data_IF_906756197969
#
_entry.id   IF_906756197969
#
_cell.length_a   1.000
_cell.length_b   1.000
_cell.length_c   1.000
_cell.angle_alpha   90.00
_cell.angle_beta   90.00
_cell.angle_gamma   90.00
#
_symmetry.space_group_name_H-M   'P 1'
#
loop_
_entity.id
_entity.type
_entity.pdbx_description
1 polymer ?
#
# COMPACT_ATOMS: atom_id res chain seq x y z
N UNK A 1 24.48 17.71 -4.41
CA UNK A 1 22.45 17.67 -4.74
C UNK A 1 22.00 16.92 -2.56
N UNK A 2 21.14 17.47 -2.70
CA UNK A 2 20.87 16.87 -1.16
C UNK A 2 19.72 16.19 -0.99
N UNK A 3 19.56 15.32 0.01
CA UNK A 3 18.35 14.49 0.38
C UNK A 3 16.91 14.98 0.55
N UNK A 4 17.17 16.78 0.17
CA UNK A 4 15.83 17.70 -0.18
C UNK A 4 15.80 16.65 -1.16
N UNK A 5 16.49 16.64 -2.48
CA UNK A 5 15.67 16.07 -3.74
C UNK A 5 14.71 14.90 -3.92
N UNK A 6 14.71 14.04 -2.69
CA UNK A 6 14.38 12.96 -3.16
C UNK A 6 12.91 13.05 -2.19
N UNK A 7 11.87 12.70 -3.40
CA UNK A 7 10.79 12.25 -3.32
C UNK A 7 10.26 11.27 -3.16
N UNK A 8 8.29 11.22 -2.62
CA UNK A 8 7.92 9.41 -2.49
C UNK A 8 7.64 8.46 -3.42
N UNK A 9 7.80 9.35 -4.71
CA UNK A 9 7.99 8.45 -6.09
C UNK A 9 9.34 7.70 -6.35
N UNK A 10 10.40 8.28 -6.06
CA UNK A 10 11.74 7.66 -5.38
C UNK A 10 12.16 7.12 -4.84
N UNK A 11 11.06 7.14 -3.51
CA UNK A 11 11.59 6.00 -2.65
C UNK A 11 10.74 4.60 -3.14
N UNK A 12 10.07 5.08 -3.53
CA UNK A 12 8.56 3.80 -4.42
C UNK A 12 9.50 2.86 -5.17
N UNK A 13 10.18 4.32 -6.57
CA UNK A 13 11.48 3.54 -7.24
C UNK A 13 12.20 2.54 -6.22
N UNK A 14 12.88 2.57 -5.21
CA UNK A 14 13.63 1.82 -4.66
C UNK A 14 13.26 0.71 -4.13
N UNK A 15 12.00 0.94 -3.32
CA UNK A 15 11.26 -0.70 -2.91
C UNK A 15 11.05 -1.65 -4.18
N UNK A 16 10.45 -1.17 -5.09
CA UNK A 16 10.68 -2.38 -6.24
C UNK A 16 11.65 -2.83 -6.81
N UNK A 17 12.81 -1.67 -7.13
CA UNK A 17 14.19 -2.45 -7.01
C UNK A 17 14.40 -3.15 -6.20
N UNK A 18 14.09 -3.05 -4.84
CA UNK A 18 14.40 -4.16 -3.73
C UNK A 18 14.13 -5.03 -3.44
N UNK A 19 12.62 -5.05 -4.02
CA UNK A 19 11.49 -5.91 -3.71
C UNK A 19 11.91 -7.12 -5.47
N UNK A 20 12.80 -6.61 -6.33
CA UNK A 20 13.04 -7.35 -7.37
C UNK A 20 13.87 -8.56 -7.08
N UNK A 21 13.80 -9.68 -7.06
CA UNK A 21 14.33 -11.31 -6.67
C UNK A 21 16.05 -11.03 -7.71
N UNK A 22 16.00 -10.73 -8.44
CA UNK A 22 17.02 -10.40 -9.24
C UNK A 22 17.92 -9.38 -8.57
N UNK A 23 17.40 -8.22 -8.96
CA UNK A 23 18.02 -7.28 -8.54
C UNK A 23 18.32 -6.69 -7.49
N UNK A 24 17.14 -6.96 -6.46
CA UNK A 24 17.82 -6.53 -5.04
C UNK A 24 18.86 -6.68 -4.30
N UNK A 25 19.36 -8.32 -4.25
CA UNK A 25 20.29 -8.59 -3.72
C UNK A 25 21.66 -8.16 -4.76
N UNK A 26 21.24 -7.97 -5.92
CA UNK A 26 22.43 -7.36 -6.76
C UNK A 26 23.01 -6.13 -6.43
N UNK A 27 21.66 -5.42 -6.55
CA UNK A 27 22.09 -3.86 -5.78
C UNK A 27 22.43 -3.57 -4.13
N UNK A 28 22.13 -4.89 -3.35
CA UNK A 28 22.45 -4.54 -2.21
C UNK A 28 24.21 -5.04 -1.87
N UNK A 29 23.77 -5.94 -2.59
CA UNK A 29 25.76 -5.96 -2.71
C UNK A 29 27.31 -4.73 -3.63
N UNK A 30 25.85 -4.68 -4.48
CA UNK A 30 27.30 -3.76 -5.63
C UNK A 30 27.32 -2.21 -4.32
N UNK A 31 26.05 -2.37 -3.41
CA UNK A 31 26.26 -1.13 -2.78
C UNK A 31 26.84 -1.13 -1.22
N UNK A 32 26.98 -2.35 -1.46
CA UNK A 32 27.82 -2.85 0.49
C UNK A 32 27.11 -2.32 1.35
N UNK A 33 25.67 -2.81 0.93
CA UNK A 33 24.73 -2.87 2.02
C UNK A 33 24.20 -4.24 2.55
N UNK A 34 24.29 -4.51 4.32
CA UNK A 34 24.32 -5.27 4.87
C UNK A 34 22.46 -5.52 5.84
N UNK A 35 21.90 -6.36 5.99
CA UNK A 35 21.27 -6.28 6.52
C UNK A 35 20.92 -5.12 7.96
N UNK A 36 19.86 -4.10 7.96
CA UNK A 36 19.45 -3.84 9.13
C UNK A 36 19.72 -3.82 10.24
N UNK A 37 20.62 -3.06 11.40
CA UNK A 37 19.82 -3.63 12.83
C UNK A 37 19.56 -3.11 13.62
N UNK A 38 18.44 -1.84 13.13
CA UNK A 38 17.86 -0.73 13.83
C UNK A 38 16.78 -0.70 13.32
N UNK A 39 16.52 -0.11 12.15
CA UNK A 39 15.20 0.40 12.04
C UNK A 39 14.85 -0.13 10.48
N UNK A 40 13.72 -0.37 9.88
CA UNK A 40 13.20 -0.73 8.74
C UNK A 40 12.04 0.11 8.07
N UNK A 41 12.07 0.44 6.69
CA UNK A 41 10.70 1.13 6.21
C UNK A 41 9.65 -0.34 6.06
N UNK A 42 8.66 0.22 6.38
CA UNK A 42 7.62 -0.54 6.05
C UNK A 42 6.59 -0.33 4.44
N UNK A 43 6.39 -1.10 3.99
CA UNK A 43 5.34 -0.61 2.84
C UNK A 43 4.53 -1.81 2.01
N UNK A 44 3.11 -1.98 2.45
CA UNK A 44 2.48 -2.79 1.86
C UNK A 44 2.92 -4.43 2.41
N UNK A 45 2.69 -4.21 3.79
CA UNK A 45 3.08 -5.20 4.98
C UNK A 45 4.32 -5.93 4.84
N UNK A 46 5.29 -5.42 3.41
CA UNK A 46 6.90 -5.71 3.86
C UNK A 46 7.49 -4.70 4.28
N UNK A 47 8.82 -5.27 4.93
CA UNK A 47 9.97 -4.76 5.36
C UNK A 47 11.18 -4.45 4.66
N UNK A 48 12.02 -3.29 4.57
CA UNK A 48 12.69 -2.46 3.41
C UNK A 48 13.85 -2.37 4.29
N UNK A 49 15.14 -2.69 4.40
CA UNK A 49 16.24 -1.52 4.77
C UNK A 49 16.35 -0.37 4.58
N UNK A 50 15.99 0.80 5.01
CA UNK A 50 16.02 1.96 5.37
C UNK A 50 17.05 2.38 4.49
N UNK A 51 18.25 2.54 5.03
CA UNK A 51 19.56 2.94 4.38
C UNK A 51 19.62 2.75 2.74
N UNK A 52 19.39 1.12 2.52
CA UNK A 52 19.20 1.00 0.72
C UNK A 52 17.89 1.36 0.54
N UNK A 53 17.22 2.03 0.51
CA UNK A 53 15.97 2.83 0.16
C UNK A 53 16.28 3.92 -0.26
N UNK A 54 17.18 4.53 0.91
CA UNK A 54 17.36 6.04 0.87
C UNK A 54 18.23 6.07 -0.33
N UNK A 55 18.93 5.11 -0.08
CA UNK A 55 20.74 5.22 -1.16
C UNK A 55 20.09 5.41 -2.56
N UNK A 56 19.49 4.13 -2.98
CA UNK A 56 18.65 4.06 -4.61
C UNK A 56 18.03 5.08 -4.54
N UNK A 57 16.98 5.20 -3.69
CA UNK A 57 16.41 6.97 -4.20
C UNK A 57 17.29 7.82 -4.41
N UNK A 58 18.20 8.17 -3.73
CA UNK A 58 19.21 9.03 -3.88
C UNK A 58 19.74 8.62 -5.44
N UNK A 59 20.14 7.47 -5.92
CA UNK A 59 20.66 7.65 -7.04
C UNK A 59 19.66 7.63 -8.20
N UNK A 60 18.31 7.54 -7.97
CA UNK A 60 17.15 7.47 -8.87
C UNK A 60 17.33 8.92 -9.72
N UNK A 61 17.06 9.55 -8.12
CA UNK A 61 17.30 11.28 -8.23
C UNK A 61 18.67 12.21 -9.02
N UNK A 62 19.37 11.85 -9.03
CA UNK A 62 20.32 12.12 -8.81
C UNK A 62 21.73 11.35 -9.78
N UNK A 63 21.74 10.00 -10.24
CA UNK A 63 22.46 9.65 -10.81
C UNK A 63 23.47 8.36 -10.36
N UNK A 64 23.27 9.17 -8.58
CA UNK A 64 24.28 8.69 -7.81
C UNK A 64 23.94 7.77 -6.76
N UNK A 65 24.32 6.69 -6.92
CA UNK A 65 23.98 5.72 -6.28
C UNK A 65 25.04 5.98 -4.91
N UNK A 66 24.04 6.22 -3.41
CA UNK A 66 24.56 6.38 -2.16
C UNK A 66 24.77 4.60 -1.52
N UNK A 67 25.86 4.43 -1.17
CA UNK A 67 26.53 3.46 -0.59
C UNK A 67 26.42 3.18 1.11
N UNK A 68 26.28 2.00 1.42
CA UNK A 68 26.88 1.95 2.97
C UNK A 68 27.20 3.15 4.13
N UNK A 69 28.42 2.98 3.18
CA UNK A 69 29.50 4.37 3.59
C UNK A 69 29.20 5.64 4.06
N UNK A 70 28.51 6.03 2.68
CA UNK A 70 27.44 7.55 3.09
C UNK A 70 26.40 7.86 4.34
N UNK A 71 25.86 6.51 4.83
CA UNK A 71 25.05 6.25 5.82
C UNK A 71 26.28 6.41 7.12
N UNK A 72 27.56 6.17 7.70
CA UNK A 72 28.51 6.28 8.91
C UNK A 72 28.52 7.45 8.74
N UNK A 73 28.73 8.37 10.49
CA UNK A 73 29.68 9.38 10.82
C UNK A 73 29.04 10.57 10.84
N UNK A 74 27.49 10.20 11.75
CA UNK A 74 26.37 11.68 12.18
C UNK A 74 25.65 12.23 10.84
N UNK A 75 26.10 12.46 9.82
CA UNK A 75 24.80 12.46 8.50
C UNK A 75 23.37 11.60 8.67
N UNK A 76 22.03 12.84 8.57
CA UNK A 76 21.08 12.44 9.15
C UNK A 76 20.68 11.64 8.35
N UNK A 77 20.33 10.46 9.35
CA UNK A 77 20.27 8.72 8.83
C UNK A 77 18.75 9.09 7.59
N UNK A 78 18.88 7.57 6.70
CA UNK A 78 17.29 7.30 6.24
C UNK A 78 16.08 7.68 6.92
N UNK A 79 16.07 7.44 7.90
CA UNK A 79 14.49 7.35 8.72
C UNK A 79 13.83 8.96 8.88
N UNK A 80 14.87 9.85 8.83
CA UNK A 80 14.46 11.14 8.96
C UNK A 80 12.88 11.48 7.01
N UNK A 81 14.06 10.91 6.05
CA UNK A 81 13.84 11.31 5.26
C UNK A 81 12.68 10.42 4.87
N UNK A 82 12.65 9.48 5.03
CA UNK A 82 11.37 8.61 4.63
C UNK A 82 9.75 9.27 5.44
N UNK A 83 10.19 9.31 6.82
CA UNK A 83 9.21 10.38 7.97
C UNK A 83 8.76 11.31 7.39
N UNK A 84 9.67 12.44 6.60
CA UNK A 84 9.26 13.33 5.57
C UNK A 84 8.49 12.86 4.79
N UNK A 85 8.59 12.42 4.10
CA UNK A 85 7.94 11.52 2.82
C UNK A 85 6.17 10.90 3.35
N UNK A 86 5.89 11.15 4.32
CA UNK A 86 4.68 10.35 5.03
C UNK A 86 5.09 8.52 4.61
N UNK A 87 6.31 8.20 4.87
CA UNK A 87 6.78 6.84 5.02
C UNK A 87 6.36 6.20 6.82
N UNK A 88 6.40 4.61 7.18
CA UNK A 88 6.26 4.49 8.19
C UNK A 88 7.32 3.43 8.51
N UNK A 89 8.44 4.39 9.44
CA UNK A 89 9.53 3.41 9.99
C UNK A 89 9.49 2.91 10.99
N UNK A 90 9.38 1.21 10.81
CA UNK A 90 9.51 0.69 12.25
C UNK A 90 10.52 0.28 12.91
N UNK A 91 10.67 0.31 13.94
CA UNK A 91 12.03 0.44 15.02
C UNK A 91 11.95 -1.33 15.65
N UNK A 92 11.31 -2.21 14.62
CA UNK A 92 11.41 -3.76 14.74
C UNK A 92 10.08 -4.15 16.02
N UNK A 93 8.93 -3.55 16.52
CA UNK A 93 7.69 -4.13 17.02
C UNK A 93 6.85 -4.50 15.64
N UNK A 94 6.48 -3.91 14.45
CA UNK A 94 5.98 -4.24 13.95
C UNK A 94 6.59 -5.64 12.90
N UNK A 95 8.12 -5.96 13.07
CA UNK A 95 8.77 -6.38 12.79
C UNK A 95 9.05 -7.75 13.30
N UNK A 96 8.42 -8.09 14.58
CA UNK A 96 8.67 -8.85 15.53
C UNK A 96 7.18 -9.69 15.80
N UNK A 97 6.37 -8.74 15.45
CA UNK A 97 4.52 -9.49 14.63
C UNK A 97 4.98 -10.72 13.72
N UNK A 98 5.64 -10.17 12.83
CA UNK A 98 5.97 -11.31 11.49
C UNK A 98 6.69 -12.67 12.27
N UNK A 99 7.42 -12.67 13.12
CA UNK A 99 8.16 -13.75 13.93
C UNK A 99 7.45 -14.47 14.89
N UNK A 100 5.84 -14.34 15.69
CA UNK A 100 5.70 -14.61 16.19
C UNK A 100 4.80 -16.15 16.22
N UNK A 101 5.39 -16.79 16.91
CA UNK A 101 5.40 -18.45 17.09
C UNK A 101 3.75 -18.40 17.48
N UNK A 102 2.94 -18.75 16.65
CA UNK A 102 1.44 -19.70 16.33
C UNK A 102 0.98 -20.32 16.78
N UNK A 103 0.39 -21.06 17.86
CA UNK A 103 -0.17 -22.68 17.62
C UNK A 103 -0.75 -22.90 16.39
N UNK A 104 -0.76 -24.15 16.10
CA UNK A 104 -1.84 -24.07 15.29
C UNK A 104 -2.82 -25.79 15.61
N UNK A 105 -3.73 -25.43 14.83
CA UNK A 105 -4.73 -26.15 15.52
C UNK A 105 -5.77 -27.19 13.99
N UNK A 106 -5.63 -28.31 13.71
CA UNK A 106 -5.34 -28.79 12.76
C UNK A 106 -4.84 -28.23 11.34
N UNK A 107 -4.01 -27.97 11.42
CA UNK A 107 -3.02 -27.64 10.56
C UNK A 107 -3.33 -26.19 9.94
N UNK A 108 -4.23 -25.56 11.15
CA UNK A 108 -4.39 -24.15 10.24
C UNK A 108 -3.15 -23.16 11.70
N UNK A 109 -2.73 -22.17 11.59
CA UNK A 109 -2.17 -21.19 12.05
C UNK A 109 -3.71 -20.75 13.32
N UNK A 110 -3.41 -20.45 14.35
CA UNK A 110 -4.47 -19.32 15.34
C UNK A 110 -4.28 -17.98 15.44
N UNK A 111 -5.02 -16.96 15.04
CA UNK A 111 -4.70 -15.79 14.77
C UNK A 111 -4.63 -15.42 16.18
N UNK A 112 -5.08 -15.81 17.40
CA UNK A 112 -5.46 -15.16 18.36
C UNK A 112 -4.38 -14.42 19.20
N UNK A 113 -3.21 -14.21 19.07
CA UNK A 113 -2.16 -13.78 19.37
C UNK A 113 -2.24 -12.33 18.42
N UNK A 114 -2.81 -12.03 17.43
CA UNK A 114 -2.44 -11.05 16.67
C UNK A 114 -4.18 -10.37 16.76
N UNK A 115 -5.41 -10.77 17.52
CA UNK A 115 -6.22 -10.43 17.46
C UNK A 115 -6.45 -9.67 18.63
N UNK A 116 -5.25 -10.48 19.90
CA UNK A 116 -4.91 -9.96 21.37
C UNK A 116 -4.13 -8.43 20.92
N UNK A 117 -3.16 -8.60 20.03
CA UNK A 117 -2.34 -7.59 19.80
C UNK A 117 -3.12 -6.24 19.60
N UNK A 118 -3.97 -6.36 18.31
CA UNK A 118 -4.86 -5.74 17.84
C UNK A 118 -5.83 -4.71 18.58
N UNK A 119 -6.37 -5.53 19.77
CA UNK A 119 -6.98 -4.95 20.45
C UNK A 119 -6.19 -4.42 21.66
N UNK A 120 -5.61 -4.64 22.23
CA UNK A 120 -4.42 -4.09 22.81
C UNK A 120 -3.83 -2.56 22.42
N UNK A 121 -3.48 -2.85 20.93
CA UNK A 121 -2.84 -1.28 20.16
C UNK A 121 -4.35 -0.24 20.38
N UNK A 122 -5.21 -0.53 19.76
CA UNK A 122 -6.88 -0.14 20.08
C UNK A 122 -6.76 0.40 21.15
N UNK A 123 -6.73 -0.19 22.42
CA UNK A 123 -6.88 0.56 24.02
C UNK A 123 -6.21 1.77 24.03
N UNK A 124 -4.66 1.20 23.98
CA UNK A 124 -3.50 2.61 24.29
C UNK A 124 -3.91 3.65 23.18
N UNK A 125 -3.99 3.52 21.64
CA UNK A 125 -4.24 4.44 21.34
C UNK A 125 -5.52 5.69 21.26
N UNK A 126 -6.83 4.63 21.87
CA UNK A 126 -7.70 5.37 22.65
C UNK A 126 -7.62 6.00 24.13
N UNK A 127 -6.16 6.20 24.67
CA UNK A 127 -6.47 6.65 25.50
C UNK A 127 -6.28 5.45 27.23
N UNK A 128 -6.69 4.47 26.89
CA UNK A 128 -6.51 3.47 27.45
C UNK A 128 -5.87 2.90 28.57
N UNK A 129 -5.63 2.55 29.73
CA UNK A 129 -4.98 1.61 30.45
C UNK A 129 -4.14 0.52 29.63
N UNK A 130 -2.68 0.70 29.57
CA UNK A 130 -1.88 -0.13 28.65
C UNK A 130 -1.65 -1.39 29.72
N UNK A 131 -2.12 -1.76 30.94
CA UNK A 131 -2.07 -3.17 31.48
C UNK A 131 -3.49 -3.24 31.84
N UNK A 132 -4.26 -4.49 31.68
CA UNK A 132 -5.17 -4.75 32.18
C UNK A 132 -5.42 -6.04 32.67
N UNK A 133 -6.07 -6.41 33.92
CA UNK A 133 -6.66 -7.70 34.83
C UNK A 133 -7.07 -8.36 33.94
N UNK A 134 -6.72 -9.81 33.64
CA UNK A 134 -7.66 -10.87 32.81
C UNK A 134 -8.52 -10.65 32.60
N UNK A 135 -9.42 -11.09 34.16
CA UNK A 135 -10.90 -10.66 34.50
C UNK A 135 -11.64 -9.66 33.35
N UNK A 136 -10.92 -8.23 33.57
CA UNK A 136 -11.62 -7.34 33.12
C UNK A 136 -11.69 -7.49 31.52
N UNK A 137 -10.73 -8.12 31.07
CA UNK A 137 -10.38 -8.50 29.32
C UNK A 137 -11.25 -9.54 29.21
N UNK A 138 -11.06 -10.22 29.84
CA UNK A 138 -11.90 -11.53 29.37
C UNK A 138 -13.09 -11.69 28.23
N UNK A 139 -14.26 -10.61 28.89
CA UNK A 139 -15.37 -10.80 28.39
C UNK A 139 -15.24 -10.27 26.76
N UNK A 140 -15.05 -9.30 26.82
CA UNK A 140 -14.04 -8.01 25.59
C UNK A 140 -13.54 -9.26 24.74
N UNK A 141 -12.35 -10.05 25.77
CA UNK A 141 -11.60 -10.78 24.60
C UNK A 141 -12.28 -12.21 23.76
N UNK A 142 -13.02 -12.87 24.36
CA UNK A 142 -14.32 -14.12 23.87
C UNK A 142 -14.92 -13.28 22.92
N UNK A 143 -15.14 -12.13 22.90
CA UNK A 143 -16.02 -11.66 22.17
C UNK A 143 -15.00 -11.32 20.57
N UNK A 144 -13.73 -10.91 20.57
CA UNK A 144 -13.02 -10.40 19.66
C UNK A 144 -12.62 -11.86 19.06
N UNK A 145 -12.49 -12.80 19.75
CA UNK A 145 -12.00 -13.87 19.89
C UNK A 145 -12.73 -15.09 18.65
N UNK A 146 -14.33 -14.85 19.40
CA UNK A 146 -14.39 -16.19 18.99
C UNK A 146 -14.98 -16.39 17.01
N UNK A 147 -15.29 -15.17 16.42
CA UNK A 147 -15.03 -15.55 15.22
C UNK A 147 -13.93 -15.90 14.56
N UNK A 148 -12.99 -16.25 15.07
CA UNK A 148 -11.48 -16.58 14.85
C UNK A 148 -11.47 -17.92 15.19
N UNK A 149 -12.33 -18.13 15.53
CA UNK A 149 -12.26 -19.87 15.87
C UNK A 149 -11.50 -20.87 14.86
N UNK A 150 -10.55 -21.71 15.53
CA UNK A 150 -10.01 -22.36 14.41
C UNK A 150 -10.62 -24.47 14.49
N UNK A 151 -11.35 -24.30 15.82
CA UNK A 151 -12.10 -25.65 16.35
C UNK A 151 -13.77 -25.39 16.79
N UNK A 152 -13.95 -26.65 17.13
CA UNK A 152 -15.80 -26.34 17.21
C UNK A 152 -15.59 -25.54 19.14
N UNK A 153 -14.53 -25.86 19.50
CA UNK A 153 -14.61 -25.29 20.91
C UNK A 153 -13.74 -23.79 20.79
N UNK A 154 -14.37 -22.91 21.48
CA UNK A 154 -14.40 -21.89 22.44
C UNK A 154 -12.65 -21.24 22.26
N UNK A 155 -12.26 -20.42 21.86
CA UNK A 155 -10.48 -20.21 21.74
C UNK A 155 -10.12 -20.00 23.60
N UNK A 156 -9.17 -20.62 23.58
CA UNK A 156 -8.90 -20.31 24.88
C UNK A 156 -7.76 -18.93 25.34
N UNK A 157 -8.75 -17.96 26.11
CA UNK A 157 -7.97 -16.98 26.17
C UNK A 157 -6.56 -16.81 27.26
N UNK A 158 -6.25 -17.78 27.64
CA UNK A 158 -5.19 -17.13 28.49
C UNK A 158 -3.78 -17.59 27.47
N UNK A 159 -4.23 -18.54 26.31
CA UNK A 159 -3.28 -18.83 25.77
C UNK A 159 -2.26 -17.69 24.65
N UNK A 160 -3.42 -16.51 24.19
CA UNK A 160 -2.40 -15.43 23.57
C UNK A 160 -2.06 -14.66 24.52
N UNK A 161 -2.37 -14.46 25.86
CA UNK A 161 -2.34 -13.79 27.35
C UNK A 161 -0.43 -14.17 27.36
N UNK A 162 -0.49 -15.34 27.56
CA UNK A 162 0.80 -15.83 28.29
C UNK A 162 2.00 -15.71 27.01
N UNK A 163 1.52 -16.91 25.90
CA UNK A 163 2.28 -16.43 24.62
C UNK A 163 2.93 -15.36 24.38
N UNK A 164 2.43 -14.32 24.11
CA UNK A 164 2.83 -12.98 23.60
C UNK A 164 3.98 -12.21 24.36
N UNK A 165 4.11 -13.02 25.44
CA UNK A 165 5.17 -12.60 26.88
C UNK A 165 6.32 -13.49 26.62
N UNK A 166 6.06 -14.86 25.92
CA UNK A 166 7.30 -15.28 25.19
C UNK A 166 7.77 -15.25 23.67
N UNK A 167 7.04 -13.64 22.77
CA UNK A 167 7.56 -13.44 21.71
C UNK A 167 9.23 -13.07 21.71
N UNK A 168 9.62 -13.54 19.99
CA UNK A 168 11.20 -13.18 19.98
C UNK A 168 11.23 -12.10 20.27
N UNK A 169 12.54 -11.63 20.78
CA UNK A 169 13.28 -10.56 20.98
C UNK A 169 14.46 -10.48 20.00
N UNK A 170 14.05 -9.48 18.93
CA UNK A 170 14.42 -9.39 17.77
C UNK A 170 16.06 -8.64 18.03
N UNK A 171 15.93 -7.15 19.02
CA UNK A 171 17.47 -6.59 19.37
C UNK A 171 16.54 -5.98 21.11
N UNK A 172 17.40 -4.98 21.40
CA UNK A 172 17.53 -4.17 22.32
C UNK A 172 16.43 -3.08 21.85
N UNK A 173 14.95 -3.10 22.70
CA UNK A 173 13.88 -2.61 22.41
C UNK A 173 12.63 -2.73 22.04
N UNK A 174 12.79 -4.03 21.18
CA UNK A 174 11.61 -4.67 20.63
C UNK A 174 10.33 -6.09 21.20
N UNK A 175 10.06 -5.41 22.61
CA UNK A 175 9.14 -6.19 23.50
C UNK A 175 8.16 -5.80 23.16
N UNK A 176 6.70 -6.83 22.64
CA UNK A 176 5.88 -6.10 22.71
C UNK A 176 4.99 -5.99 23.85
N UNK A 177 5.06 -7.07 24.65
CA UNK A 177 3.99 -7.39 25.54
C UNK A 177 4.40 -7.83 27.27
N UNK A 178 4.19 -6.90 28.22
CA UNK A 178 4.44 -6.87 29.76
C UNK A 178 3.14 -8.08 29.76
N UNK A 179 3.65 -8.79 31.11
CA UNK A 179 2.66 -9.88 31.68
C UNK A 179 2.85 -9.69 33.32
N UNK A 180 2.42 -9.64 34.11
CA UNK A 180 2.42 -9.94 35.43
C UNK A 180 2.87 -10.54 36.11
N UNK A 181 4.32 -10.72 36.76
CA UNK A 181 3.99 -12.28 37.27
C UNK A 181 4.22 -12.56 38.60
N UNK A 182 3.92 -13.63 39.54
CA UNK A 182 3.96 -14.05 40.22
C UNK A 182 5.45 -13.35 41.08
N UNK A 183 5.84 -13.17 42.52
CA UNK A 183 6.51 -13.02 43.78
C UNK A 183 6.48 -14.35 44.40
N UNK A 184 7.79 -15.12 44.13
CA UNK A 184 8.91 -14.74 43.46
C UNK A 184 8.52 -15.03 42.10
N UNK A 185 9.21 -14.16 41.15
CA UNK A 185 9.53 -14.52 39.71
C UNK A 185 9.15 -16.09 38.84
N UNK A 186 8.17 -16.72 38.54
CA UNK A 186 7.98 -18.14 38.00
C UNK A 186 7.52 -17.98 36.68
N UNK A 187 7.77 -19.35 35.56
CA UNK A 187 6.82 -19.60 34.65
C UNK A 187 5.74 -19.24 34.85
N UNK A 188 4.94 -18.37 34.62
CA UNK A 188 3.69 -18.11 34.45
C UNK A 188 2.86 -19.10 34.12
N UNK A 189 1.26 -19.80 34.75
CA UNK A 189 0.86 -21.06 33.89
C UNK A 189 -0.67 -20.17 34.06
N UNK A 190 -1.55 -21.06 33.16
CA UNK A 190 -2.99 -20.86 33.04
C UNK A 190 -3.80 -20.44 34.61
N UNK A 191 -3.51 -21.55 35.24
CA UNK A 191 -4.04 -21.56 36.27
C UNK A 191 -3.69 -20.02 37.08
N UNK A 192 -2.61 -19.76 36.75
CA UNK A 192 -2.61 -18.81 38.13
C UNK A 192 -2.78 -17.38 37.17
N UNK A 193 -2.73 -17.43 36.13
CA UNK A 193 -3.88 -15.94 35.14
C UNK A 193 -4.74 -15.68 35.71
N UNK A 194 -5.78 -16.87 35.45
CA UNK A 194 -7.23 -16.95 36.13
C UNK A 194 -7.29 -16.72 37.32
N UNK A 195 -6.22 -17.47 38.27
CA UNK A 195 -6.59 -17.14 39.89
C UNK A 195 -5.70 -15.87 40.24
N UNK A 196 -4.97 -15.96 39.77
CA UNK A 196 -4.50 -14.15 40.60
C UNK A 196 -4.66 -13.25 39.89
N UNK A 197 -5.52 -13.12 39.06
CA UNK A 197 -5.82 -11.88 37.81
C UNK A 197 -4.72 -11.43 37.47
N UNK A 198 -3.76 -12.20 37.03
CA UNK A 198 -2.65 -11.34 36.24
C UNK A 198 -2.90 -10.23 35.25
N UNK A 199 -2.35 -9.18 35.23
CA UNK A 199 -2.29 -8.45 34.02
C UNK A 199 -1.47 -8.07 33.02
N UNK A 200 -1.93 -8.04 31.85
CA UNK A 200 -1.12 -8.10 31.29
C UNK A 200 -1.44 -6.90 29.68
N UNK A 201 -0.28 -6.72 28.96
CA UNK A 201 -0.85 -6.02 27.93
C UNK A 201 0.50 -5.32 26.94
N UNK A 202 0.18 -4.72 26.14
CA UNK A 202 1.62 -3.83 25.29
C UNK A 202 2.82 -3.39 26.63
N UNK A 203 3.85 -3.74 25.93
CA UNK A 203 5.36 -3.64 26.89
C UNK A 203 4.85 -2.20 26.93
N UNK A 204 5.82 -1.21 27.91
CA UNK A 204 6.08 0.24 28.20
C UNK A 204 6.51 0.59 27.13
N UNK A 205 7.90 0.35 26.51
CA UNK A 205 8.35 0.87 25.34
C UNK A 205 7.33 1.01 23.94
N UNK A 206 6.50 -0.20 23.74
CA UNK A 206 5.93 -0.22 22.76
C UNK A 206 4.95 0.70 22.37
N UNK A 207 3.94 0.99 24.14
CA UNK A 207 3.05 1.72 24.20
C UNK A 207 3.29 3.28 24.35
N UNK A 208 4.90 3.49 24.30
CA UNK A 208 5.30 4.90 24.40
C UNK A 208 5.87 4.94 22.84
N UNK A 209 5.85 4.08 22.05
CA UNK A 209 6.28 4.07 20.64
C UNK A 209 4.90 4.82 19.95
N UNK A 210 3.88 4.38 20.20
CA UNK A 210 2.93 4.45 19.31
C UNK A 210 2.64 5.40 19.62
N UNK A 211 2.27 5.91 20.99
CA UNK A 211 1.68 7.51 21.54
C UNK A 211 2.78 8.38 20.32
N UNK A 212 3.94 8.18 20.45
CA UNK A 212 4.70 9.33 19.75
C UNK A 212 5.08 9.63 18.20
N UNK A 213 4.13 8.63 17.34
CA UNK A 213 4.04 8.50 16.38
C UNK A 213 2.67 9.12 15.76
N UNK A 214 3.16 9.90 14.57
CA UNK A 214 1.80 9.89 13.08
C UNK A 214 1.05 9.11 13.37
N UNK A 215 -0.41 8.83 14.09
CA UNK A 215 -0.98 7.50 14.14
C UNK A 215 -1.73 7.36 13.05
N UNK A 216 -1.73 7.91 11.91
CA UNK A 216 -2.52 7.36 10.49
C UNK A 216 -1.31 6.13 9.39
N UNK A 217 0.22 6.95 9.45
CA UNK A 217 1.08 6.31 8.92
C UNK A 217 1.28 4.85 9.88
N UNK A 218 1.45 4.93 10.80
CA UNK A 218 1.65 3.85 11.87
C UNK A 218 0.39 2.48 11.30
N UNK A 219 -0.90 3.03 11.76
CA UNK A 219 -2.23 2.54 11.88
C UNK A 219 -2.16 1.34 10.52
N UNK A 220 -1.68 2.40 9.33
CA UNK A 220 -1.98 1.45 7.65
C UNK A 220 -0.52 0.25 7.93
N UNK A 221 0.39 0.67 8.30
CA UNK A 221 1.37 -0.15 8.38
C UNK A 221 1.26 -1.33 9.28
N UNK A 222 0.04 -0.89 10.66
CA UNK A 222 -0.06 -1.92 11.53
C UNK A 222 -1.09 -3.21 10.61
N UNK A 223 -1.93 -2.46 10.03
CA UNK A 223 -3.32 -3.26 9.32
C UNK A 223 -2.20 -3.84 8.32
N UNK A 224 -1.46 -3.52 7.91
CA UNK A 224 -0.82 -4.20 6.33
C UNK A 224 0.14 -5.95 6.54
N UNK A 225 0.43 -5.13 7.77
CA UNK A 225 1.65 -6.03 8.49
C UNK A 225 0.83 -7.65 9.00
N UNK A 226 -0.30 -6.81 9.80
CA UNK A 226 -1.21 -8.15 10.02
C UNK A 226 -2.12 -8.50 9.26
N UNK A 227 -2.52 -8.10 8.08
CA UNK A 227 -3.08 -8.49 7.02
C UNK A 227 -1.76 -9.74 6.21
N UNK A 228 -1.00 -9.82 6.24
CA UNK A 228 0.17 -10.64 6.01
C UNK A 228 -0.39 -11.90 6.73
N UNK A 229 -0.89 -12.26 8.12
CA UNK A 229 -0.71 -12.70 8.85
C UNK A 229 -2.08 -13.66 9.10
N UNK A 230 -3.30 -13.00 9.09
CA UNK A 230 -4.83 -13.11 9.55
C UNK A 230 -5.87 -12.41 8.08
N UNK A 231 -5.11 -12.11 7.64
CA UNK A 231 -6.00 -10.76 6.35
C UNK A 231 -6.94 -11.41 5.69
N UNK A 232 -6.44 -13.09 5.15
CA UNK A 232 -7.54 -14.02 4.69
C UNK A 232 -8.60 -14.44 5.44
N UNK A 233 -8.79 -14.20 7.22
CA UNK A 233 -9.75 -14.69 8.07
C UNK A 233 -10.93 -13.70 7.28
N UNK A 234 -12.23 -14.24 7.46
CA UNK A 234 -13.82 -13.90 7.37
C UNK A 234 -13.30 -12.68 8.25
N UNK A 235 -13.23 -13.01 9.21
CA UNK A 235 -13.55 -12.10 10.29
C UNK A 235 -12.49 -10.86 10.58
N UNK A 236 -11.67 -10.49 9.73
CA UNK A 236 -10.30 -9.21 9.52
C UNK A 236 -10.59 -8.53 9.63
N UNK A 237 -11.57 -7.82 8.35
CA UNK A 237 -12.24 -6.62 8.74
C UNK A 237 -13.29 -5.98 9.51
N UNK A 238 -14.41 -7.05 9.81
CA UNK A 238 -14.85 -6.24 11.23
C UNK A 238 -14.15 -6.39 12.29
N UNK A 239 -13.01 -7.17 13.01
CA UNK A 239 -12.19 -6.92 13.73
C UNK A 239 -11.48 -5.76 13.61
N UNK A 240 -11.36 -4.77 13.03
CA UNK A 240 -10.56 -3.91 12.55
C UNK A 240 -11.65 -2.06 12.92
N UNK A 241 -12.89 -2.77 11.99
CA UNK A 241 -13.84 -1.97 12.22
C UNK A 241 -14.15 -1.95 13.71
N UNK A 242 -14.37 -2.98 14.37
CA UNK A 242 -14.83 -3.04 15.81
C UNK A 242 -14.22 -2.48 16.81
N UNK A 243 -12.88 -2.31 15.86
CA UNK A 243 -11.35 -1.84 17.40
C UNK A 243 -11.24 -0.53 16.49
N UNK A 244 -12.15 0.42 15.68
CA UNK A 244 -11.69 1.38 15.39
C UNK A 244 -10.45 1.73 14.75
N UNK A 245 -9.99 1.20 13.71
CA UNK A 245 -8.59 1.20 12.95
C UNK A 245 -9.61 1.63 11.73
N UNK A 246 -10.59 1.70 11.58
CA UNK A 246 -11.49 1.88 10.06
C UNK A 246 -12.01 3.31 10.19
N UNK A 247 -11.80 4.27 11.08
CA UNK A 247 -12.91 5.10 11.63
C UNK A 247 -12.88 6.17 10.36
N UNK A 248 -14.41 6.16 10.10
CA UNK A 248 -15.52 6.93 9.27
C UNK A 248 -15.23 8.31 8.94
N UNK A 249 -14.09 8.93 8.45
CA UNK A 249 -14.27 10.08 7.76
C UNK A 249 -14.51 9.94 6.56
N UNK A 250 -14.83 10.44 5.51
CA UNK A 250 -14.67 10.41 3.84
C UNK A 250 -13.26 9.89 3.73
N UNK A 251 -13.01 8.86 3.10
CA UNK A 251 -12.07 8.74 3.28
C UNK A 251 -11.41 9.16 1.56
N UNK A 252 -10.63 10.41 1.85
CA UNK A 252 -9.88 11.23 0.72
C UNK A 252 -8.88 10.90 0.39
N UNK A 253 -8.60 9.76 0.82
CA UNK A 253 -6.65 9.04 0.65
C UNK A 253 -6.90 7.79 -0.05
N UNK A 254 -7.38 7.79 -1.21
CA UNK A 254 -6.76 6.42 -2.27
C UNK A 254 -6.76 5.38 -1.68
N UNK A 255 -8.08 4.23 -1.62
CA UNK A 255 -7.04 3.40 -1.80
C UNK A 255 -6.30 2.48 -2.85
N UNK A 256 -4.97 3.07 -2.86
CA UNK A 256 -3.94 2.34 -3.94
C UNK A 256 -3.84 1.33 -4.01
N UNK A 257 -4.66 0.59 -5.21
CA UNK A 257 -4.04 -0.54 -6.25
C UNK A 257 -2.98 0.66 -7.30
N UNK A 258 -2.06 0.11 -7.61
CA UNK A 258 -1.14 1.18 -8.80
C UNK A 258 -1.25 1.70 -10.36
N UNK A 259 -2.31 2.39 -10.49
CA UNK A 259 -2.88 2.06 -11.41
C UNK A 259 -1.91 2.30 -12.89
N UNK A 260 -1.21 3.28 -12.83
CA UNK A 260 -0.37 3.55 -13.68
C UNK A 260 1.25 4.38 -13.76
N UNK A 261 1.99 4.22 -13.06
CA UNK A 261 2.93 5.53 -12.49
C UNK A 261 2.81 6.49 -12.92
N UNK A 262 1.48 7.14 -12.18
CA UNK A 262 0.99 8.44 -12.66
C UNK A 262 1.11 9.20 -14.24
N UNK A 263 0.80 8.41 -14.75
CA UNK A 263 1.29 8.08 -16.30
C UNK A 263 2.51 8.30 -16.84
N UNK A 264 3.76 8.20 -17.09
CA UNK A 264 5.13 8.49 -17.30
C UNK A 264 5.65 9.96 -17.51
N UNK A 265 5.42 10.12 -16.05
CA UNK A 265 6.16 11.56 -15.79
C UNK A 265 5.22 12.80 -15.49
N UNK A 266 4.13 12.80 -16.24
CA UNK A 266 3.27 14.26 -16.23
C UNK A 266 1.42 13.04 -16.89
N UNK A 267 2.09 12.37 -18.23
CA UNK A 267 2.71 12.29 -18.75
C UNK A 267 3.53 13.59 -19.29
N UNK A 268 4.90 13.88 -19.06
CA UNK A 268 5.84 15.02 -18.95
C UNK A 268 5.02 16.14 -19.20
N UNK A 269 4.82 16.64 -18.19
CA UNK A 269 3.93 18.36 -18.04
C UNK A 269 4.33 19.26 -19.32
N UNK A 270 3.56 19.02 -20.01
CA UNK A 270 3.27 19.96 -21.42
C UNK A 270 4.40 19.49 -22.65
N UNK A 271 5.19 19.03 -22.11
CA UNK A 271 6.64 19.38 -23.38
C UNK A 271 7.37 20.45 -23.87
N UNK A 272 8.87 20.48 -24.78
CA UNK A 272 9.95 19.56 -24.32
C UNK A 272 10.76 20.28 -24.16
N UNK A 273 12.01 19.56 -23.11
CA UNK A 273 13.33 18.89 -24.01
C UNK A 273 14.10 18.23 -22.74
N UNK A 274 14.38 17.08 -22.73
CA UNK A 274 15.38 16.44 -21.93
C UNK A 274 15.06 14.41 -21.91
N UNK A 275 14.94 13.81 -21.92
CA UNK A 275 15.60 12.15 -22.01
C UNK A 275 16.07 11.80 -20.30
N UNK A 276 15.38 10.81 -20.10
CA UNK A 276 15.70 9.19 -19.11
C UNK A 276 15.68 9.76 -17.58
N UNK A 277 15.38 8.64 -17.39
CA UNK A 277 15.34 7.04 -17.34
C UNK A 277 14.52 6.38 -15.65
N UNK A 278 13.91 5.38 -15.90
CA UNK A 278 13.86 4.23 -15.13
C UNK A 278 12.98 3.76 -13.89
N UNK A 279 11.41 3.83 -14.39
CA UNK A 279 10.38 2.61 -13.73
C UNK A 279 9.07 3.10 -13.99
N UNK A 280 8.90 3.63 -14.79
CA UNK A 280 8.07 4.12 -16.17
C UNK A 280 7.79 3.42 -17.20
N UNK A 281 6.98 3.06 -17.56
CA UNK A 281 6.14 2.71 -18.41
C UNK A 281 7.11 3.06 -19.99
N UNK A 282 7.76 2.95 -20.66
CA UNK A 282 8.56 3.58 -21.26
C UNK A 282 7.46 4.21 -22.73
N UNK A 283 7.69 5.84 -22.89
CA UNK A 283 6.61 5.78 -24.00
C UNK A 283 6.29 4.86 -25.05
N UNK A 284 7.48 4.16 -25.59
CA UNK A 284 6.94 2.89 -26.24
C UNK A 284 6.00 1.96 -25.73
N UNK A 285 6.33 1.93 -24.28
CA UNK A 285 5.21 0.59 -23.95
C UNK A 285 4.24 1.69 -23.25
N UNK A 286 3.70 2.80 -23.12
CA UNK A 286 2.69 3.64 -23.11
C UNK A 286 2.13 3.88 -24.48
N UNK A 287 2.53 3.68 -25.06
CA UNK A 287 1.75 3.68 -26.78
C UNK A 287 1.57 2.35 -26.79
N UNK A 288 2.45 1.41 -27.12
CA UNK A 288 1.93 0.39 -27.47
C UNK A 288 1.01 -0.10 -26.65
N UNK A 289 0.29 0.36 -25.38
CA UNK A 289 -1.10 -0.17 -24.60
C UNK A 289 -2.14 0.66 -24.95
N UNK A 290 -2.01 1.88 -25.43
CA UNK A 290 -2.73 3.17 -25.85
C UNK A 290 -3.01 2.76 -27.20
N UNK A 291 -2.33 1.98 -28.02
CA UNK A 291 -2.56 1.54 -29.52
C UNK A 291 -3.50 0.72 -29.47
N UNK A 292 -3.34 -0.59 -28.00
CA UNK A 292 -4.12 -1.95 -28.05
C UNK A 292 -5.26 -1.50 -27.28
N UNK A 293 -5.21 -0.48 -26.52
CA UNK A 293 -6.87 -0.29 -26.13
C UNK A 293 -7.89 0.35 -27.39
N UNK A 294 -7.23 1.45 -28.06
CA UNK A 294 -7.80 2.11 -28.85
C UNK A 294 -8.22 1.06 -30.16
N UNK A 295 -7.52 0.09 -30.75
CA UNK A 295 -7.73 -1.28 -30.96
C UNK A 295 -8.82 -1.81 -30.67
N UNK A 296 -9.25 -2.34 -29.47
CA UNK A 296 -10.20 -3.35 -29.01
C UNK A 296 -11.55 -2.47 -28.86
N UNK A 297 -11.32 -0.91 -29.03
CA UNK A 297 -12.51 0.15 -28.76
C UNK A 297 -12.93 0.14 -30.09
N UNK A 298 -12.13 0.35 -30.99
CA UNK A 298 -13.12 0.38 -32.33
C UNK A 298 -13.22 -0.52 -32.78
N UNK A 299 -12.68 -1.82 -32.74
CA UNK A 299 -13.46 -3.05 -33.04
C UNK A 299 -14.79 -3.48 -32.51
N UNK A 300 -15.20 -3.13 -31.20
CA UNK A 300 -16.01 -2.91 -30.54
C UNK A 300 -17.46 -1.85 -31.02
N UNK A 301 -17.01 -0.87 -31.36
CA UNK A 301 -17.80 -0.24 -32.43
C UNK A 301 -18.09 -0.03 -33.69
N UNK A 302 -16.89 -0.76 -34.04
CA UNK A 302 -17.43 -1.30 -35.52
C UNK A 302 -18.01 -2.72 -35.84
N UNK A 303 -17.78 -3.85 -34.47
CA UNK A 303 -18.09 -4.74 -35.31
C UNK A 303 -19.59 -5.11 -34.29
N UNK A 304 -19.48 -4.76 -33.21
CA UNK A 304 -20.64 -4.70 -32.28
C UNK A 304 -21.99 -4.06 -31.97
N UNK A 305 -21.52 -2.74 -32.19
CA UNK A 305 -22.66 -1.54 -32.30
C UNK A 305 -22.76 -0.88 -33.29
N UNK A 306 -22.18 -1.24 -34.76
CA UNK A 306 -22.42 -0.78 -36.49
C UNK A 306 -21.80 0.36 -36.63
N UNK A 307 -20.97 1.67 -35.39
CA UNK A 307 -20.21 2.28 -36.13
C UNK A 307 -19.05 2.33 -37.05
N UNK A 308 -18.97 3.27 -37.74
CA UNK A 308 -17.37 3.56 -38.38
C UNK A 308 -16.89 4.81 -37.53
N UNK A 309 -15.48 4.11 -37.50
CA UNK A 309 -14.51 4.52 -36.33
C UNK A 309 -13.65 5.59 -36.81
N UNK A 310 -12.93 6.54 -36.43
CA UNK A 310 -11.96 6.95 -36.89
C UNK A 310 -10.68 7.35 -35.30
N UNK A 311 -9.31 6.93 -35.26
CA UNK A 311 -8.53 7.37 -34.45
C UNK A 311 -8.10 8.62 -34.57
N UNK A 312 -8.63 9.69 -33.75
CA UNK A 312 -8.31 10.79 -33.89
C UNK A 312 -7.45 11.59 -32.69
N UNK A 313 -6.94 10.57 -31.92
CA UNK A 313 -6.07 10.79 -30.41
C UNK A 313 -4.66 11.93 -30.66
N UNK A 314 -4.15 11.51 -32.06
CA UNK A 314 -2.84 12.63 -32.26
C UNK A 314 -3.55 13.90 -32.67
N UNK A 315 -4.76 14.33 -33.00
CA UNK A 315 -5.08 15.34 -33.85
C UNK A 315 -6.40 16.16 -32.90
N UNK A 316 -6.62 15.29 -31.92
CA UNK A 316 -8.30 16.07 -30.97
C UNK A 316 -7.86 15.66 -30.01
N UNK A 317 -8.72 15.92 -29.29
CA UNK A 317 -8.52 16.12 -27.86
C UNK A 317 -9.84 14.75 -26.91
N UNK A 318 -9.86 13.85 -27.90
CA UNK A 318 -10.34 12.83 -27.53
C UNK A 318 -10.06 11.77 -28.40
N UNK A 319 -9.94 10.33 -27.87
CA UNK A 319 -8.94 9.29 -28.97
C UNK A 319 -9.69 8.56 -30.11
N UNK A 320 -11.08 8.43 -30.09
CA UNK A 320 -12.18 7.79 -31.39
C UNK A 320 -13.10 8.90 -31.32
N UNK A 321 -13.59 9.00 -32.82
CA UNK A 321 -14.84 9.51 -33.37
C UNK A 321 -15.40 8.24 -33.86
N UNK A 322 -16.45 8.50 -33.34
CA UNK A 322 -17.41 7.15 -34.16
C UNK A 322 -18.99 7.94 -34.40
N UNK A 323 -19.14 7.46 -35.59
CA UNK A 323 -20.29 7.73 -36.44
C UNK A 323 -21.45 6.88 -36.95
N UNK A 324 -22.52 6.92 -36.56
CA UNK A 324 -23.41 5.91 -36.98
C UNK A 324 -24.77 6.50 -37.63
N UNK A 325 -25.16 6.47 -39.15
CA UNK A 325 -25.87 7.45 -39.93
C UNK A 325 -25.33 9.26 -39.24
N UNK A 326 -27.21 9.70 -38.44
CA UNK A 326 -26.51 11.33 -38.18
C UNK A 326 -25.89 10.94 -36.67
N UNK A 327 -25.52 10.20 -35.91
CA UNK A 327 -25.55 9.50 -34.45
C UNK A 327 -24.12 10.14 -34.55
N UNK A 328 -23.38 10.79 -33.82
CA UNK A 328 -21.77 10.83 -33.69
C UNK A 328 -21.01 11.01 -31.84
N UNK A 329 -20.18 10.23 -31.93
CA UNK A 329 -19.91 9.65 -30.25
C UNK A 329 -18.58 10.24 -30.28
N UNK A 330 -17.80 10.84 -29.37
CA UNK A 330 -16.50 11.33 -28.94
C UNK A 330 -16.09 10.61 -27.53
N UNK A 331 -15.04 9.16 -28.09
CA UNK A 331 -15.10 8.75 -27.20
C UNK A 331 -13.93 8.75 -26.53
N UNK A 332 -13.49 9.27 -25.10
CA UNK A 332 -12.06 8.95 -24.23
C UNK A 332 -11.92 7.51 -24.19
N UNK A 333 -10.60 7.11 -24.72
CA UNK A 333 -10.13 5.36 -24.32
C UNK A 333 -9.16 5.41 -23.60
N UNK A 334 -9.47 4.84 -22.37
CA UNK A 334 -7.82 4.57 -21.17
C UNK A 334 -7.87 2.97 -21.43
N UNK A 335 -6.43 3.19 -21.61
CA UNK A 335 -5.97 1.55 -21.71
C UNK A 335 -4.70 1.13 -20.54
N UNK A 336 -5.21 0.22 -20.00
CA UNK A 336 -4.46 -0.49 -18.41
C UNK A 336 -4.14 -1.76 -18.50
N UNK A 337 -2.28 -2.34 -17.84
CA UNK A 337 -2.47 -3.36 -17.27
C UNK A 337 -3.17 -3.81 -16.27
N UNK A 338 -3.65 -2.90 -15.30
CA UNK A 338 -4.27 -3.04 -14.27
C UNK A 338 -5.82 -3.94 -14.31
N UNK A 339 -6.66 -3.77 -13.30
CA UNK A 339 -7.75 -3.70 -12.91
C UNK A 339 -8.89 -3.32 -13.32
N UNK A 340 -8.41 -1.82 -14.04
CA UNK A 340 -9.24 -0.61 -14.78
C UNK A 340 -10.63 0.36 -13.51
N UNK A 341 -9.87 -0.54 -12.25
CA UNK A 341 -10.86 0.35 -10.72
C UNK A 341 -10.73 1.78 -11.05
N UNK A 342 -9.59 2.76 -11.19
CA UNK A 342 -9.84 4.00 -11.52
C UNK A 342 -8.90 4.46 -13.11
N UNK A 343 -9.12 5.35 -13.40
CA UNK A 343 -8.47 6.20 -14.73
C UNK A 343 -8.21 6.99 -14.26
N UNK A 344 -7.12 7.63 -15.07
CA UNK A 344 -6.60 9.12 -14.64
C UNK A 344 -7.16 9.81 -15.73
N UNK A 345 -7.28 11.08 -15.84
CA UNK A 345 -7.91 11.97 -16.60
C UNK A 345 -7.72 13.28 -16.71
N UNK A 346 -7.36 13.96 -17.58
CA UNK A 346 -6.58 15.70 -17.56
C UNK A 346 -7.82 16.82 -17.97
N UNK A 347 -7.53 17.66 -17.16
CA UNK A 347 -8.31 18.03 -16.79
C UNK A 347 -9.37 18.83 -18.02
N UNK A 348 -8.70 18.98 -19.09
CA UNK A 348 -9.23 18.92 -20.66
C UNK A 348 -10.41 17.93 -20.89
N UNK A 349 -9.86 16.57 -20.96
CA UNK A 349 -10.64 15.75 -21.06
C UNK A 349 -12.05 15.65 -20.07
N UNK A 350 -12.04 15.93 -19.19
CA UNK A 350 -13.25 16.35 -18.00
C UNK A 350 -13.92 17.73 -19.01
N UNK A 351 -13.41 18.82 -19.05
CA UNK A 351 -14.07 19.62 -19.35
C UNK A 351 -14.88 19.51 -21.02
N UNK A 352 -14.20 18.78 -21.78
CA UNK A 352 -14.39 18.18 -22.82
C UNK A 352 -15.82 17.11 -22.99
N UNK A 353 -15.39 16.67 -22.06
CA UNK A 353 -16.52 15.11 -21.75
C UNK A 353 -18.01 15.98 -21.41
N UNK A 354 -17.58 16.71 -19.91
CA UNK A 354 -18.91 17.37 -19.61
C UNK A 354 -19.60 17.99 -20.93
N UNK A 355 -19.13 19.05 -21.90
CA UNK A 355 -19.55 19.63 -23.12
C UNK A 355 -20.26 18.76 -23.88
N UNK A 356 -19.46 18.20 -24.31
CA UNK A 356 -20.08 16.63 -25.33
C UNK A 356 -21.26 15.67 -24.62
N UNK A 357 -21.60 15.81 -23.36
CA UNK A 357 -22.59 14.95 -22.85
C UNK A 357 -24.27 15.18 -23.81
N UNK A 358 -24.56 14.04 -24.02
CA UNK A 358 -24.71 13.33 -24.15
C UNK A 358 -23.98 12.48 -25.50
N UNK A 359 -23.48 13.15 -26.49
CA UNK A 359 -22.82 12.64 -27.40
C UNK A 359 -20.76 12.09 -27.10
N UNK A 360 -21.15 12.09 -25.97
CA UNK A 360 -19.75 11.15 -25.67
C UNK A 360 -19.87 9.75 -24.73
N UNK A 361 -18.47 9.49 -24.84
CA UNK A 361 -18.69 7.93 -23.92
C UNK A 361 -16.87 8.22 -23.44
N UNK A 362 -16.42 6.97 -22.05
CA UNK A 362 -14.80 6.96 -21.67
C UNK A 362 -15.82 5.37 -21.81
N UNK A 363 -13.87 5.10 -22.56
CA UNK A 363 -13.86 3.33 -22.57
C UNK A 363 -12.94 2.61 -22.19
N UNK A 364 -12.94 2.05 -20.54
CA UNK A 364 -11.63 1.46 -20.31
C UNK A 364 -11.48 0.37 -20.53
N UNK A 365 -10.26 0.03 -21.26
CA UNK A 365 -9.72 -1.20 -21.49
C UNK A 365 -8.73 -1.57 -20.66
N UNK A 366 -9.28 -2.43 -19.66
CA UNK A 366 -8.19 -2.79 -18.79
C UNK A 366 -7.64 -4.45 -18.77
N UNK A 367 -6.70 -4.77 -17.85
CA UNK A 367 -6.25 -6.00 -17.86
C UNK A 367 -5.11 -6.69 -19.07
N UNK A 368 -4.78 -5.44 -20.06
CA UNK A 368 -4.10 -5.42 -20.54
C UNK A 368 -2.75 -6.08 -20.58
N UNK A 369 -2.32 -7.00 -21.45
CA UNK A 369 -0.64 -8.01 -21.91
C UNK A 369 -0.07 -7.51 -22.06
N UNK A 370 0.73 -7.12 -21.60
CA UNK A 370 2.30 -5.85 -22.27
C UNK A 370 3.29 -6.98 -22.03
N UNK A 371 4.08 -7.35 -23.47
CA UNK A 371 5.19 -8.17 -23.60
C UNK A 371 6.33 -6.69 -23.89
N UNK A 372 7.48 -7.25 -22.79
CA UNK A 372 8.45 -6.53 -22.70
C UNK A 372 10.23 -6.84 -23.35
N UNK A 373 9.96 -7.80 -24.36
CA UNK A 373 11.07 -8.97 -24.50
C UNK A 373 11.44 -8.33 -25.70
N UNK A 374 11.04 -7.53 -26.21
CA UNK A 374 11.48 -7.45 -28.03
C UNK A 374 11.95 -5.80 -27.67
N UNK A 375 12.92 -5.53 -28.60
CA UNK A 375 13.03 -4.07 -29.09
C UNK A 375 12.13 -3.34 -28.82
N UNK A 376 11.12 -3.33 -29.36
CA UNK A 376 9.33 -2.98 -29.59
C UNK A 376 8.80 -3.59 -28.74
N UNK A 377 7.93 -2.62 -27.51
CA UNK A 377 6.84 -3.25 -26.82
C UNK A 377 5.55 -3.67 -26.97
N UNK A 378 5.15 -4.86 -26.94
CA UNK A 378 3.33 -5.07 -27.30
C UNK A 378 2.59 -5.39 -26.77
N UNK A 379 1.29 -5.05 -26.54
CA UNK A 379 0.43 -5.35 -26.48
C UNK A 379 -1.07 -6.24 -26.61
N UNK A 380 -1.55 -7.10 -25.76
CA UNK A 380 -2.48 -7.98 -26.09
C UNK A 380 -3.10 -8.23 -25.35
N UNK A 381 -4.66 -8.79 -25.73
CA UNK A 381 -5.70 -8.84 -25.08
C UNK A 381 -6.46 -7.75 -24.43
N UNK A 382 -7.27 -7.56 -23.11
CA UNK A 382 -7.61 -6.32 -22.57
C UNK A 382 -9.07 -6.76 -22.86
N UNK A 383 -9.71 -6.24 -21.57
CA UNK A 383 -11.34 -6.35 -21.31
C UNK A 383 -12.23 -5.31 -21.22
N UNK A 384 -13.23 -4.77 -22.21
CA UNK A 384 -13.60 -3.69 -22.26
C UNK A 384 -14.73 -3.28 -21.21
N UNK A 385 -14.48 -2.18 -20.36
CA UNK A 385 -15.19 -1.65 -19.98
C UNK A 385 -16.15 0.29 -20.70
N UNK A 386 -17.24 0.38 -20.86
CA UNK A 386 -18.18 1.10 -21.75
C UNK A 386 -19.26 1.63 -21.03
N UNK A 387 -18.81 3.18 -21.10
CA UNK A 387 -20.12 4.18 -20.43
C UNK A 387 -20.48 5.16 -21.66
N UNK A 388 -21.65 5.04 -22.36
CA UNK A 388 -22.46 5.66 -23.47
C UNK A 388 -24.16 5.60 -22.95
N UNK A 389 -24.38 6.80 -22.47
CA UNK A 389 -23.46 8.14 -22.67
C UNK A 389 -22.74 7.95 -21.46
N UNK A 390 -21.42 9.29 -21.04
CA UNK A 390 -20.52 9.03 -20.14
C UNK A 390 -20.99 10.35 -18.95
N UNK A 391 -21.69 10.09 -18.19
CA UNK A 391 -21.85 10.97 -17.32
C UNK A 391 -20.83 11.13 -16.04
N UNK A 392 -19.89 12.40 -15.66
CA UNK A 392 -18.90 12.70 -15.30
C UNK A 392 -19.47 13.34 -13.78
N UNK A 393 -19.51 12.73 -12.53
CA UNK A 393 -20.07 13.33 -11.71
C UNK A 393 -18.77 13.70 -10.51
N UNK A 394 -18.76 15.02 -9.89
CA UNK A 394 -17.51 15.71 -8.93
C UNK A 394 -17.08 14.70 -8.19
N UNK A 395 -18.26 13.82 -7.41
CA UNK A 395 -18.03 13.11 -6.48
C UNK A 395 -17.22 11.84 -6.88
N UNK A 396 -16.97 11.52 -8.34
CA UNK A 396 -16.42 10.58 -8.72
C UNK A 396 -15.15 10.60 -8.94
N UNK A 397 -14.44 12.43 -8.79
CA UNK A 397 -13.41 13.35 -9.05
C UNK A 397 -12.59 13.20 -8.16
N UNK A 398 -11.20 12.39 -7.88
CA UNK A 398 -10.19 12.92 -6.88
C UNK A 398 -9.13 13.87 -8.03
N UNK A 399 -8.87 15.07 -7.56
CA UNK A 399 -7.70 16.07 -7.63
C UNK A 399 -6.42 14.90 -7.73
N UNK A 400 -5.68 14.98 -8.71
CA UNK A 400 -3.98 14.79 -8.38
C UNK A 400 -3.30 15.54 -8.49
N UNK A 401 -3.43 16.39 -9.41
CA UNK A 401 -2.53 17.89 -9.39
C UNK A 401 -2.74 19.23 -9.89
N UNK A 402 -2.23 20.39 -9.07
CA UNK A 402 -2.81 21.59 -9.42
C UNK A 402 -1.37 22.29 -10.32
N UNK A 403 -1.86 23.09 -11.40
CA UNK A 403 -1.23 24.34 -11.59
C UNK A 403 -1.55 25.47 -10.74
N UNK A 404 -0.19 25.88 -10.48
CA UNK A 404 -0.36 27.24 -9.84
C UNK A 404 0.13 27.87 -10.41
N UNK A 405 -0.47 29.61 -10.98
CA UNK A 405 0.20 30.57 -11.67
C UNK A 405 0.35 31.65 -11.18
N UNK A 406 1.68 31.67 -11.69
CA UNK A 406 2.15 33.41 -10.21
C UNK A 406 2.08 34.47 -11.40
N UNK A 407 1.83 34.73 -12.19
CA UNK A 407 1.49 35.84 -12.87
C UNK A 407 3.05 36.54 -13.07
N UNK A 408 3.94 35.85 -12.80
CA UNK A 408 5.37 36.41 -13.20
C UNK A 408 5.36 35.82 -15.31
#
# INVERSE_FOLDING_TARGET
MAFADIRSEHVLGAIALLGDPAEGPRLLEELHFGEARSYRLVYKGKFFDSKPVVGIAHGLVTGDYLTSADFTGGYRGAEPVLRRLGFHVDYGFLYVMTKLRVDRTHGRPAPYQYVVLLWAISRVLGGGPRMVPFKDAREELAQLLAPFAVATTAPDLVMPWIALASAPRTAVGDWLWDLETPNPPEKVTDAQVKSLNLSAGLSEEFARYIKSLDRSSFVEALIDVVATKIGSERAYLPLLERLGFMDTAPFTGSREDPIADVQGAIEELANPRRKRFGRLLTAAQNKAIEVRAVQVVREHFEIELGYSTEDVGATESYDVWATKGDAIVMVEVKGTTTSGASVILTRNEVSLHRGQHPANALAVVHSIRLDREAEEPTASGGELQLWMPWSIDEADLSPLAYEYRTGL
#
